data_IF_806181704663
#
_entry.id   IF_806181704663
#
_cell.length_a   1.000
_cell.length_b   1.000
_cell.length_c   1.000
_cell.angle_alpha   90.00
_cell.angle_beta   90.00
_cell.angle_gamma   90.00
#
_symmetry.space_group_name_H-M   'P 1'
#
loop_
_entity.id
_entity.type
_entity.pdbx_description
1 polymer ?
#
# COMPACT_ATOMS: atom_id res chain seq x y z
N UNK A 1 32.51 30.67 -7.96
CA UNK A 1 31.36 30.88 -7.83
C UNK A 1 30.74 29.57 -8.02
N UNK A 2 31.37 28.37 -9.05
CA UNK A 2 30.90 27.31 -9.41
C UNK A 2 30.60 26.01 -8.65
N UNK A 3 32.01 26.11 -7.98
CA UNK A 3 32.23 24.74 -6.83
C UNK A 3 31.37 24.71 -5.78
N UNK A 4 30.98 25.62 -5.16
CA UNK A 4 30.13 25.71 -3.64
C UNK A 4 28.63 25.15 -4.00
N UNK A 5 27.95 25.20 -5.02
CA UNK A 5 26.88 24.80 -5.60
C UNK A 5 26.79 23.25 -5.79
N UNK A 6 28.02 22.66 -6.57
CA UNK A 6 28.35 21.08 -6.68
C UNK A 6 28.43 20.79 -5.25
N UNK A 7 28.99 20.83 -4.51
CA UNK A 7 28.72 20.27 -3.26
C UNK A 7 27.82 20.55 -2.34
N UNK A 8 27.30 21.50 -2.15
CA UNK A 8 25.50 21.52 -1.51
C UNK A 8 24.73 20.45 -1.98
N UNK A 9 24.98 20.54 -3.44
CA UNK A 9 24.19 19.41 -4.34
C UNK A 9 24.57 17.80 -3.87
N UNK A 10 25.70 17.80 -3.90
CA UNK A 10 26.34 16.59 -3.84
C UNK A 10 26.69 15.96 -2.00
N UNK A 11 26.40 17.33 -1.45
CA UNK A 11 26.07 16.74 0.53
C UNK A 11 24.22 16.43 0.76
N UNK A 12 23.51 17.40 0.28
CA UNK A 12 22.38 17.06 0.24
C UNK A 12 22.11 15.84 -0.22
N UNK A 13 22.37 15.24 -1.19
CA UNK A 13 22.37 13.49 -2.27
C UNK A 13 22.76 12.91 -1.43
N UNK A 14 23.71 13.13 -0.75
CA UNK A 14 24.51 11.68 0.11
C UNK A 14 23.97 11.57 1.26
N UNK A 15 23.51 12.82 1.87
CA UNK A 15 22.34 12.83 3.33
C UNK A 15 21.12 11.87 3.21
N UNK A 16 20.31 12.68 1.99
CA UNK A 16 19.39 11.99 1.64
C UNK A 16 19.48 10.26 1.48
N UNK A 17 20.32 9.74 0.92
CA UNK A 17 20.98 8.46 0.97
C UNK A 17 21.02 7.73 1.85
N UNK A 18 21.75 7.90 2.83
CA UNK A 18 22.23 8.34 4.18
C UNK A 18 20.99 7.75 5.15
N UNK A 19 20.04 9.01 5.14
CA UNK A 19 18.76 8.41 5.72
C UNK A 19 17.87 7.56 5.00
N UNK A 20 18.02 7.36 3.64
CA UNK A 20 17.00 6.25 2.83
C UNK A 20 17.69 4.91 3.05
N UNK A 21 18.79 4.88 3.62
CA UNK A 21 20.07 3.58 4.09
C UNK A 21 18.83 2.85 5.20
N UNK A 22 18.82 3.59 6.50
CA UNK A 22 18.00 3.20 7.53
C UNK A 22 16.62 2.90 7.05
N UNK A 23 15.91 3.43 6.15
CA UNK A 23 14.19 2.77 5.61
C UNK A 23 14.77 1.78 4.94
N UNK A 24 15.76 1.06 4.46
CA UNK A 24 16.60 0.67 3.70
C UNK A 24 15.25 -0.92 3.94
N UNK A 25 15.52 -1.51 5.02
CA UNK A 25 14.75 -3.23 5.29
C UNK A 25 13.45 -2.63 5.44
N UNK A 26 12.89 -1.54 5.70
CA UNK A 26 11.22 -1.25 5.76
C UNK A 26 10.57 -1.36 4.37
N UNK A 27 12.02 -0.57 3.35
CA UNK A 27 11.12 -0.60 2.10
C UNK A 27 11.23 -2.06 1.44
N UNK A 28 11.78 -2.81 1.47
CA UNK A 28 12.46 -4.38 1.16
C UNK A 28 10.99 -5.07 1.49
N UNK A 29 10.49 -4.92 3.36
CA UNK A 29 9.71 -5.93 3.73
C UNK A 29 8.14 -5.14 2.80
N UNK A 30 7.77 -4.13 2.73
CA UNK A 30 6.71 -3.45 2.10
C UNK A 30 6.70 -3.72 0.47
N UNK A 31 8.10 -4.02 -0.43
CA UNK A 31 8.16 -4.27 -1.52
C UNK A 31 7.29 -5.68 -1.40
N UNK A 32 8.19 -6.84 -1.16
CA UNK A 32 7.62 -7.92 -0.73
C UNK A 32 6.20 -8.42 -0.37
N UNK A 33 5.50 -7.62 0.09
CA UNK A 33 3.97 -7.71 0.70
C UNK A 33 3.27 -7.43 -1.06
N UNK A 34 3.59 -6.29 -1.72
CA UNK A 34 3.34 -6.48 -3.46
C UNK A 34 3.03 -7.53 -4.07
N UNK A 35 3.84 -8.09 -3.78
CA UNK A 35 4.28 -9.33 -4.35
C UNK A 35 3.40 -10.41 -4.11
N UNK A 36 3.27 -10.45 -3.00
CA UNK A 36 2.29 -11.75 -2.34
C UNK A 36 0.76 -10.96 -2.68
N UNK A 37 0.87 -10.10 -2.37
CA UNK A 37 -0.57 -9.15 -2.71
C UNK A 37 -0.74 -9.84 -4.23
N UNK A 38 -0.34 -9.27 -5.37
CA UNK A 38 -0.47 -9.84 -6.82
C UNK A 38 -0.39 -11.36 -6.98
N UNK A 39 0.24 -11.81 -5.85
CA UNK A 39 0.07 -13.67 -6.01
C UNK A 39 -1.19 -14.05 -5.45
N UNK A 40 -1.89 -13.67 -4.41
CA UNK A 40 -3.24 -13.57 -3.90
C UNK A 40 -4.38 -13.33 -5.12
N UNK A 41 -3.98 -13.31 -6.01
CA UNK A 41 -5.23 -13.29 -6.95
C UNK A 41 -6.51 -13.19 -6.49
N UNK A 42 -6.45 -12.20 -6.10
CA UNK A 42 -7.91 -11.53 -5.30
C UNK A 42 -8.76 -11.35 -6.33
N UNK A 43 -8.35 -10.78 -7.39
CA UNK A 43 -9.07 -10.16 -8.65
C UNK A 43 -9.80 -11.61 -9.42
N UNK A 44 -9.37 -13.18 -9.06
CA UNK A 44 -10.01 -14.11 -9.74
C UNK A 44 -11.41 -14.59 -8.65
N UNK A 45 -11.08 -13.98 -7.38
CA UNK A 45 -12.85 -14.63 -6.52
C UNK A 45 -13.42 -13.46 -6.85
N UNK A 46 -13.02 -11.92 -7.31
CA UNK A 46 -13.95 -11.52 -6.98
C UNK A 46 -14.95 -11.66 -8.60
N UNK A 47 -13.90 -11.92 -9.86
CA UNK A 47 -14.73 -12.38 -11.28
C UNK A 47 -15.36 -14.24 -10.74
N UNK A 48 -15.76 -14.72 -9.78
CA UNK A 48 -16.04 -15.93 -9.75
C UNK A 48 -17.29 -15.41 -8.57
N UNK A 49 -16.94 -14.19 -8.07
CA UNK A 49 -18.56 -13.42 -7.18
C UNK A 49 -18.06 -14.29 -6.02
N UNK A 50 -17.16 -14.83 -5.80
CA UNK A 50 -16.86 -15.61 -3.93
C UNK A 50 -16.57 -14.26 -3.20
N UNK A 51 -16.84 -13.30 -2.94
CA UNK A 51 -16.70 -11.89 -2.23
C UNK A 51 -16.60 -11.74 -0.60
N UNK A 52 -17.65 -13.37 -0.24
CA UNK A 52 -17.57 -13.40 0.84
C UNK A 52 -16.30 -14.28 1.73
N UNK A 53 -15.93 -14.93 0.80
CA UNK A 53 -14.83 -15.55 1.49
C UNK A 53 -13.53 -14.59 1.46
N UNK A 54 -13.37 -13.93 0.22
CA UNK A 54 -12.44 -12.88 0.55
C UNK A 54 -12.51 -11.90 1.96
N UNK A 55 -13.59 -11.27 2.08
CA UNK A 55 -14.04 -10.62 3.49
C UNK A 55 -13.33 -11.08 4.48
N UNK A 56 -14.61 -12.41 4.84
CA UNK A 56 -14.02 -13.33 5.98
C UNK A 56 -12.51 -13.63 6.08
N UNK A 57 -11.74 -13.56 5.16
CA UNK A 57 -10.21 -13.89 5.20
C UNK A 57 -9.78 -12.47 5.84
N UNK A 58 -10.28 -11.35 5.05
CA UNK A 58 -9.78 -10.09 5.37
C UNK A 58 -9.73 -10.02 7.10
N UNK A 59 -11.17 -10.44 7.43
CA UNK A 59 -11.67 -9.93 9.04
C UNK A 59 -10.58 -10.47 9.30
N UNK A 60 -10.16 -11.90 10.00
CA UNK A 60 -9.60 -12.89 10.26
C UNK A 60 -8.07 -12.37 10.42
N UNK A 61 -7.52 -12.01 8.97
CA UNK A 61 -5.82 -11.36 9.10
C UNK A 61 -5.89 -10.04 9.87
N UNK A 62 -6.99 -9.56 9.61
CA UNK A 62 -7.11 -7.95 10.11
C UNK A 62 -7.19 -8.05 11.89
N UNK A 63 -8.23 -9.05 12.70
CA UNK A 63 -7.72 -9.20 13.68
C UNK A 63 -6.85 -10.31 14.42
N UNK A 64 -6.51 -11.00 13.71
CA UNK A 64 -4.73 -11.32 14.05
C UNK A 64 -3.66 -10.11 14.44
N UNK A 65 -3.56 -9.37 13.11
CA UNK A 65 -2.43 -8.48 12.96
C UNK A 65 -2.58 -7.43 14.06
N UNK A 66 -3.92 -7.32 14.89
CA UNK A 66 -4.29 -6.18 15.78
C UNK A 66 -3.72 -6.86 16.91
N UNK A 67 -4.20 -8.27 17.05
CA UNK A 67 -3.48 -9.16 18.43
C UNK A 67 -1.95 -8.78 18.33
N UNK A 68 -1.15 -9.39 17.33
CA UNK A 68 -0.05 -9.13 17.22
C UNK A 68 0.34 -7.46 17.60
N UNK A 69 -0.19 -6.15 17.05
CA UNK A 69 0.04 -5.08 17.09
C UNK A 69 0.24 -5.29 18.79
N UNK A 70 -0.96 -5.29 19.66
CA UNK A 70 -1.03 -4.52 20.70
C UNK A 70 -0.38 -5.85 21.60
N UNK A 71 0.04 -6.99 21.13
CA UNK A 71 1.22 -7.86 22.41
C UNK A 71 2.65 -7.28 21.96
N UNK A 72 3.05 -7.12 20.91
CA UNK A 72 3.97 -7.22 20.40
C UNK A 72 5.11 -5.80 20.03
N UNK A 73 4.32 -4.93 20.01
CA UNK A 73 4.62 -3.50 19.58
C UNK A 73 4.44 -2.66 20.74
N UNK A 74 5.76 -2.04 21.42
CA UNK A 74 5.62 -1.76 22.76
C UNK A 74 6.92 -0.26 22.88
N UNK A 75 7.57 -0.48 21.86
CA UNK A 75 8.11 0.56 21.93
C UNK A 75 8.76 1.11 20.50
N UNK A 76 9.36 2.53 20.35
CA UNK A 76 9.28 3.17 18.94
C UNK A 76 10.62 2.63 18.09
N UNK A 77 11.27 1.68 18.71
CA UNK A 77 12.32 0.98 18.27
C UNK A 77 11.91 -0.22 17.08
N UNK A 78 10.52 -0.52 17.63
CA UNK A 78 10.14 -1.70 16.81
C UNK A 78 8.90 -1.92 15.58
N UNK A 79 9.32 -0.65 14.81
CA UNK A 79 9.15 0.06 13.59
C UNK A 79 9.29 -1.37 12.66
N UNK A 80 10.47 -1.67 12.68
CA UNK A 80 10.55 -2.97 12.19
C UNK A 80 10.02 -4.41 12.51
N UNK A 81 9.78 -4.17 13.22
CA UNK A 81 9.12 -5.71 13.88
C UNK A 81 7.53 -5.46 13.81
N UNK A 82 6.67 -4.01 13.81
CA UNK A 82 5.37 -4.02 13.30
C UNK A 82 5.22 -4.16 11.69
N UNK A 83 6.64 -3.69 10.73
CA UNK A 83 6.26 -4.03 9.46
C UNK A 83 6.24 -5.39 8.83
N UNK A 84 7.13 -6.50 10.22
CA UNK A 84 7.39 -7.10 9.55
C UNK A 84 6.12 -7.95 9.91
N UNK A 85 5.43 -7.75 10.81
CA UNK A 85 4.25 -8.52 11.49
C UNK A 85 2.99 -8.16 10.40
N UNK A 86 2.60 -6.83 10.09
CA UNK A 86 1.40 -6.63 9.02
C UNK A 86 2.22 -7.25 7.63
N UNK A 87 3.09 -7.62 7.56
CA UNK A 87 3.76 -7.92 6.28
C UNK A 87 3.29 -9.93 6.05
N UNK A 88 3.79 -10.15 7.39
CA UNK A 88 3.29 -11.17 7.48
C UNK A 88 1.73 -11.94 7.37
N UNK A 89 1.13 -10.91 8.22
CA UNK A 89 -0.68 -10.81 7.93
C UNK A 89 -1.01 -11.38 6.29
N UNK A 90 -0.80 -10.19 6.05
CA UNK A 90 -0.75 -9.67 4.47
C UNK A 90 -0.71 -10.99 3.97
N UNK A 91 0.43 -11.46 3.62
CA UNK A 91 1.37 -12.58 3.02
C UNK A 91 0.84 -13.68 3.40
N UNK A 92 0.57 -14.19 4.50
CA UNK A 92 -0.04 -15.14 4.33
C UNK A 92 -1.53 -15.64 3.98
N UNK A 93 -2.00 -14.57 3.92
CA UNK A 93 -3.29 -14.45 3.33
C UNK A 93 -3.39 -14.84 2.22
N UNK A 94 -2.76 -14.46 1.50
CA UNK A 94 -2.22 -14.43 0.17
C UNK A 94 -1.75 -15.63 -0.61
N UNK A 95 -0.42 -16.05 0.45
CA UNK A 95 0.48 -17.32 0.15
C UNK A 95 -0.90 -18.29 -0.17
N UNK A 96 -1.97 -18.92 1.48
CA UNK A 96 -3.28 -19.40 1.43
C UNK A 96 -4.16 -19.66 0.50
N UNK A 97 -4.14 -18.28 -0.07
CA UNK A 97 -4.96 -18.47 -1.52
C UNK A 97 -4.43 -19.27 -2.90
N UNK A 98 -2.88 -18.52 -3.04
CA UNK A 98 -2.00 -19.19 -4.05
C UNK A 98 -1.79 -20.67 -3.98
N UNK A 99 -2.17 -21.13 -2.98
CA UNK A 99 -2.16 -22.59 -2.83
C UNK A 99 -3.28 -23.18 -3.14
N UNK A 100 -4.32 -22.97 -2.37
CA UNK A 100 -5.60 -22.99 -3.15
C UNK A 100 -6.34 -23.10 -4.30
N UNK A 101 -5.23 -21.97 -4.93
CA UNK A 101 -6.02 -21.75 -6.41
C UNK A 101 -5.53 -22.75 -7.19
N UNK A 102 -4.02 -23.34 -6.96
CA UNK A 102 -3.93 -24.66 -7.27
C UNK A 102 -4.69 -25.89 -7.82
N UNK A 103 -6.09 -25.74 -6.56
CA UNK A 103 -6.87 -26.41 -6.48
C UNK A 103 -7.91 -26.68 -7.83
N UNK A 104 -8.01 -25.39 -8.35
CA UNK A 104 -8.93 -24.81 -9.52
C UNK A 104 -8.20 -24.68 -10.89
N UNK A 105 -7.08 -25.16 -11.21
CA UNK A 105 -6.29 -25.23 -12.64
C UNK A 105 -6.01 -26.71 -13.11
N UNK A 106 -6.63 -27.15 -14.04
CA UNK A 106 -5.83 -27.56 -15.11
C UNK A 106 -5.57 -26.58 -16.19
N UNK A 107 -4.28 -26.31 -16.34
CA UNK A 107 -3.85 -24.31 -16.95
C UNK A 107 -3.92 -25.13 -18.46
N UNK A 108 -5.30 -24.69 -19.01
CA UNK A 108 -5.08 -24.56 -20.44
C UNK A 108 -4.46 -22.84 -21.24
N UNK A 109 -2.91 -22.44 -20.69
CA UNK A 109 -2.22 -21.43 -20.97
C UNK A 109 -2.57 -21.17 -22.34
N UNK A 110 -3.61 -20.17 -22.76
CA UNK A 110 -4.29 -20.46 -24.26
C UNK A 110 -3.30 -18.71 -24.49
N UNK A 111 -1.93 -19.28 -25.40
CA UNK A 111 -0.51 -17.90 -25.83
C UNK A 111 -1.12 -17.15 -26.50
N UNK A 112 -2.19 -16.86 -27.02
CA UNK A 112 -2.77 -16.12 -28.33
C UNK A 112 -4.08 -14.94 -27.61
N UNK A 113 -3.21 -13.65 -27.02
CA UNK A 113 -3.77 -12.88 -26.40
C UNK A 113 -3.13 -11.74 -26.93
N UNK A 114 -4.48 -10.81 -27.30
CA UNK A 114 -4.58 -9.50 -28.53
C UNK A 114 -4.22 -8.41 -27.30
N UNK A 115 -3.50 -8.30 -26.96
CA UNK A 115 -2.58 -7.22 -25.71
C UNK A 115 -3.28 -5.62 -26.24
N UNK A 116 -3.30 -5.62 -27.42
CA UNK A 116 -3.26 -4.46 -27.59
C UNK A 116 -5.26 -3.80 -27.44
N UNK A 117 -5.92 -4.97 -27.36
CA UNK A 117 -7.39 -4.78 -27.74
C UNK A 117 -7.71 -4.35 -25.74
N UNK A 118 -6.98 -4.95 -24.57
CA UNK A 118 -7.07 -5.24 -23.53
C UNK A 118 -6.36 -3.80 -22.78
N UNK A 119 -5.57 -3.22 -23.23
CA UNK A 119 -4.73 -2.05 -22.62
C UNK A 119 -5.51 -0.92 -22.61
N UNK A 120 -5.92 -1.15 -24.06
CA UNK A 120 -7.19 0.18 -24.16
C UNK A 120 -8.07 0.53 -22.77
N UNK A 121 -9.16 -0.74 -22.95
CA UNK A 121 -10.26 -0.40 -21.17
C UNK A 121 -8.88 -0.67 -20.29
N UNK A 122 -8.08 -1.33 -20.42
CA UNK A 122 -7.40 -1.36 -18.74
C UNK A 122 -7.20 -0.01 -18.59
N UNK A 123 -6.21 0.82 -19.02
CA UNK A 123 -5.88 2.26 -19.47
C UNK A 123 -6.67 3.33 -18.37
N UNK A 124 -8.63 3.28 -19.39
CA UNK A 124 -9.45 3.33 -18.80
C UNK A 124 -9.81 3.46 -17.34
N UNK A 125 -9.84 1.96 -17.13
CA UNK A 125 -9.77 1.58 -15.57
C UNK A 125 -8.96 1.98 -14.51
N UNK A 126 -7.71 2.23 -15.06
CA UNK A 126 -6.81 2.68 -14.44
C UNK A 126 -7.44 4.50 -14.12
N UNK A 127 -7.31 5.21 -15.37
CA UNK A 127 -7.45 6.59 -14.88
C UNK A 127 -8.65 6.85 -14.47
N UNK A 128 -9.76 6.13 -14.37
CA UNK A 128 -10.96 6.13 -13.30
C UNK A 128 -10.53 6.37 -11.93
N UNK A 129 -9.76 4.84 -11.46
CA UNK A 129 -9.25 4.71 -10.26
C UNK A 129 -8.11 6.10 -10.25
N UNK A 130 -7.43 6.67 -10.89
CA UNK A 130 -6.53 7.91 -10.32
C UNK A 130 -7.58 8.87 -10.45
N UNK A 131 -8.44 9.43 -10.87
CA UNK A 131 -9.75 10.56 -11.08
C UNK A 131 -9.73 9.94 -9.53
N UNK A 132 -10.38 8.96 -8.89
CA UNK A 132 -11.00 8.90 -7.79
C UNK A 132 -10.01 8.95 -6.78
N UNK A 133 -8.88 8.57 -6.99
CA UNK A 133 -7.78 8.56 -6.03
C UNK A 133 -7.22 9.89 -5.16
N UNK A 134 -7.77 11.15 -6.73
CA UNK A 134 -7.21 12.58 -6.42
C UNK A 134 -8.39 12.97 -6.05
N UNK A 135 -9.74 12.78 -6.44
CA UNK A 135 -10.79 13.68 -5.53
C UNK A 135 -11.03 13.29 -4.70
N UNK A 136 -10.99 11.99 -3.72
CA UNK A 136 -10.50 11.25 -2.21
C UNK A 136 -9.58 12.40 -1.54
N UNK A 137 -8.68 12.74 -2.07
CA UNK A 137 -7.35 13.17 -1.08
C UNK A 137 -7.69 14.49 -1.33
N UNK A 138 -8.34 15.09 -2.76
CA UNK A 138 -8.88 16.76 -2.70
C UNK A 138 -10.02 16.96 -1.57
N UNK A 139 -10.89 16.05 -1.24
CA UNK A 139 -11.89 16.10 -0.58
C UNK A 139 -11.46 16.25 1.11
N UNK A 140 -10.34 15.37 1.35
CA UNK A 140 -10.08 15.01 2.61
C UNK A 140 -8.79 16.77 2.82
N UNK A 141 -8.21 16.69 1.66
CA UNK A 141 -7.51 18.16 1.94
C UNK A 141 -8.50 19.48 2.06
N UNK A 142 -9.52 19.49 1.66
CA UNK A 142 -10.62 20.53 2.01
C UNK A 142 -10.87 20.56 3.55
N UNK A 143 -11.09 19.45 3.67
CA UNK A 143 -11.92 19.40 4.96
C UNK A 143 -10.87 19.74 6.13
N UNK A 144 -10.11 19.16 5.95
CA UNK A 144 -8.58 19.68 6.95
C UNK A 144 -8.01 21.23 7.17
N UNK A 145 -8.46 21.28 5.97
CA UNK A 145 -8.08 22.98 5.82
C UNK A 145 -9.08 23.56 6.56
N UNK A 146 -10.64 23.16 6.54
CA UNK A 146 -11.77 23.58 7.34
C UNK A 146 -11.87 23.83 8.72
N UNK A 147 -11.06 22.70 9.45
CA UNK A 147 -10.99 21.92 10.69
C UNK A 147 -10.43 23.00 11.14
N UNK A 148 -8.69 23.28 10.30
CA UNK A 148 -8.10 24.00 10.87
C UNK A 148 -8.21 25.40 11.13
N UNK A 149 -9.47 26.16 10.22
CA UNK A 149 -9.92 27.23 10.13
C UNK A 149 -10.60 27.66 11.50
N UNK A 150 -11.38 26.48 11.85
CA UNK A 150 -12.23 26.35 12.92
C UNK A 150 -11.38 26.97 14.72
N UNK A 151 -10.51 25.58 14.30
CA UNK A 151 -9.60 26.08 15.66
C UNK A 151 -8.73 27.34 15.55
N UNK A 152 -8.48 27.86 14.80
CA UNK A 152 -8.06 29.95 14.64
C UNK A 152 -9.23 30.70 15.12
N UNK A 153 -10.23 30.17 14.71
CA UNK A 153 -11.12 31.58 14.35
C UNK A 153 -11.16 31.83 15.94
N UNK A 154 -11.22 31.67 17.12
CA UNK A 154 -11.24 32.00 18.32
C UNK A 154 -10.30 32.83 18.89
N UNK A 155 -8.89 32.46 18.84
CA UNK A 155 -7.52 33.54 18.58
C UNK A 155 -7.71 34.77 17.93
N UNK A 156 -8.22 35.33 17.02
CA UNK A 156 -8.32 35.76 16.02
C UNK A 156 -9.68 36.94 16.21
N UNK A 157 -10.52 36.12 16.91
CA UNK A 157 -12.10 37.34 18.14
C UNK A 157 -11.61 37.81 19.19
N UNK A 158 -10.21 37.42 19.34
CA UNK A 158 -10.39 38.29 20.99
C UNK A 158 -8.83 39.34 20.76
N UNK A 159 -8.83 39.72 19.72
CA UNK A 159 -7.83 41.05 19.53
C UNK A 159 -8.88 42.38 19.09
#
# INVERSE_FOLDING_TARGET
>A
MGSAIGLLRSGGLSAFFSKLREYGPLIWTLSSGIIFTTLGCEWLYAIHEEYGYLALRNICFQILSLILLLTYVKDESDLLLYAWTTVAGSAGANLINFLRLRKYRTWSLTWCFSWQKHLLPILVLFANSLVNLLYVSADVAQLGSDDQRLLCRPLLSGQ
#
